data_IF_814520829258
#
_entry.id   IF_814520829258
#
_cell.length_a   1.000
_cell.length_b   1.000
_cell.length_c   1.000
_cell.angle_alpha   90.00
_cell.angle_beta   90.00
_cell.angle_gamma   90.00
#
_symmetry.space_group_name_H-M   'P 1'
#
loop_
_entity.id
_entity.type
_entity.pdbx_description
1 polymer ?
#
# COMPACT_ATOMS: atom_id res chain seq x y z
N UNK A 1 23.86 -19.01 -24.71
CA UNK A 1 24.00 -20.95 -25.61
C UNK A 1 23.24 -21.50 -25.42
N UNK A 2 22.68 -22.31 -24.39
CA UNK A 2 21.69 -23.22 -24.51
C UNK A 2 20.43 -22.89 -24.60
N UNK A 3 19.57 -22.10 -24.02
CA UNK A 3 18.11 -21.58 -24.27
C UNK A 3 18.26 -20.84 -25.49
N UNK A 4 19.06 -20.96 -26.32
CA UNK A 4 18.97 -20.19 -27.99
C UNK A 4 18.79 -21.48 -28.72
N UNK A 5 19.32 -22.44 -28.30
CA UNK A 5 19.50 -23.85 -28.90
C UNK A 5 18.52 -24.37 -28.76
N UNK A 6 17.71 -24.02 -27.74
CA UNK A 6 16.18 -24.73 -27.65
C UNK A 6 15.19 -24.01 -27.87
N UNK A 7 15.56 -22.68 -28.12
CA UNK A 7 14.21 -21.72 -28.08
C UNK A 7 13.09 -21.85 -28.95
N UNK A 8 13.62 -22.58 -30.03
CA UNK A 8 12.32 -23.38 -31.05
C UNK A 8 11.33 -24.39 -30.52
N UNK A 9 12.56 -25.19 -29.89
CA UNK A 9 11.67 -26.34 -29.15
C UNK A 9 10.70 -26.73 -28.30
N UNK A 10 9.75 -27.02 -28.18
CA UNK A 10 8.52 -27.21 -27.68
C UNK A 10 8.02 -28.39 -27.06
N UNK A 11 8.68 -29.66 -27.50
CA UNK A 11 8.69 -30.67 -27.31
C UNK A 11 9.45 -30.96 -25.66
N UNK A 12 8.59 -32.00 -25.02
CA UNK A 12 8.73 -32.26 -23.81
C UNK A 12 10.62 -32.62 -23.53
N UNK A 13 10.89 -33.32 -24.56
CA UNK A 13 12.14 -34.23 -24.86
C UNK A 13 13.17 -32.63 -24.54
N UNK A 14 12.99 -31.66 -25.45
CA UNK A 14 13.93 -30.92 -25.87
C UNK A 14 13.94 -30.23 -24.26
N UNK A 15 12.93 -29.56 -23.60
CA UNK A 15 12.85 -28.92 -22.20
C UNK A 15 13.25 -29.84 -21.13
N UNK A 16 13.59 -30.92 -21.34
CA UNK A 16 14.13 -31.70 -19.91
C UNK A 16 15.70 -31.78 -20.50
N UNK A 17 16.17 -31.91 -21.65
CA UNK A 17 17.51 -31.75 -22.02
C UNK A 17 17.80 -30.36 -21.88
N UNK A 18 17.55 -29.50 -21.87
CA UNK A 18 17.78 -28.37 -21.61
C UNK A 18 17.45 -27.77 -20.09
N UNK A 19 17.04 -29.06 -19.79
CA UNK A 19 17.26 -28.31 -18.06
C UNK A 19 18.62 -29.26 -17.30
N UNK A 20 18.54 -30.12 -17.87
CA UNK A 20 19.76 -30.99 -17.86
C UNK A 20 20.75 -30.36 -18.44
N UNK A 21 21.00 -29.40 -19.26
CA UNK A 21 22.65 -28.98 -20.07
C UNK A 21 22.41 -27.77 -18.87
N UNK A 22 21.51 -27.06 -18.62
CA UNK A 22 21.23 -25.75 -17.50
C UNK A 22 21.89 -26.39 -16.10
N UNK A 23 21.01 -27.18 -15.16
CA UNK A 23 21.64 -27.38 -14.02
C UNK A 23 23.32 -28.56 -14.11
N UNK A 24 23.67 -29.31 -15.35
CA UNK A 24 25.46 -29.35 -15.34
C UNK A 24 26.43 -27.80 -15.38
N UNK A 25 25.28 -27.02 -16.20
CA UNK A 25 26.64 -25.77 -15.92
C UNK A 25 26.52 -24.93 -14.60
N UNK A 26 24.99 -25.15 -13.84
CA UNK A 26 25.17 -24.96 -12.56
C UNK A 26 26.02 -25.59 -11.28
N UNK A 27 26.09 -27.11 -11.69
CA UNK A 27 27.23 -27.86 -11.50
C UNK A 27 28.25 -27.02 -11.26
N UNK A 28 28.80 -26.74 -12.66
CA UNK A 28 30.33 -26.73 -13.01
C UNK A 28 30.37 -25.37 -12.25
N UNK A 29 29.62 -24.34 -12.14
CA UNK A 29 30.04 -22.97 -11.20
C UNK A 29 29.71 -23.27 -9.76
N UNK A 30 29.14 -24.36 -9.26
CA UNK A 30 28.98 -24.31 -7.90
C UNK A 30 27.88 -23.83 -7.04
N UNK A 31 26.23 -23.05 -8.47
CA UNK A 31 25.67 -22.19 -8.24
C UNK A 31 24.59 -23.43 -8.22
N UNK A 32 24.06 -23.32 -6.58
CA UNK A 32 22.72 -24.52 -6.61
C UNK A 32 21.46 -23.29 -7.33
N UNK A 33 20.77 -24.10 -7.59
CA UNK A 33 18.93 -23.31 -8.32
C UNK A 33 18.51 -22.60 -7.31
N UNK A 34 18.34 -23.25 -5.81
CA UNK A 34 17.83 -22.59 -4.92
C UNK A 34 18.48 -21.05 -4.39
N UNK A 35 20.08 -20.74 -4.45
CA UNK A 35 20.64 -19.59 -4.09
C UNK A 35 19.99 -18.47 -4.88
N UNK A 36 18.95 -18.52 -5.62
CA UNK A 36 18.55 -17.47 -6.38
C UNK A 36 17.24 -17.37 -5.64
N UNK A 37 16.18 -18.30 -5.02
CA UNK A 37 14.98 -17.54 -4.39
C UNK A 37 15.43 -17.52 -2.55
N UNK A 38 16.73 -17.73 -2.23
CA UNK A 38 17.08 -17.17 -0.45
C UNK A 38 16.78 -16.10 -0.68
N UNK A 39 17.25 -15.12 -1.15
CA UNK A 39 17.03 -13.89 -0.80
C UNK A 39 15.58 -13.43 -0.73
N UNK A 40 14.90 -14.05 -2.02
CA UNK A 40 13.20 -13.39 -2.28
C UNK A 40 12.85 -14.00 -0.75
N UNK A 41 13.03 -15.04 -0.57
CA UNK A 41 12.35 -15.36 1.02
C UNK A 41 12.79 -14.69 1.98
N UNK A 42 13.98 -14.47 2.08
CA UNK A 42 14.53 -13.62 3.12
C UNK A 42 13.72 -12.09 3.18
N UNK A 43 13.69 -11.51 2.18
CA UNK A 43 12.58 -10.41 1.51
C UNK A 43 11.23 -10.37 2.14
N UNK A 44 10.48 -11.51 1.63
CA UNK A 44 9.07 -11.99 2.32
C UNK A 44 8.88 -11.98 3.84
N UNK A 45 9.66 -12.27 4.45
CA UNK A 45 9.75 -12.12 6.27
C UNK A 45 9.60 -10.59 6.46
N UNK A 46 10.78 -9.84 5.84
CA UNK A 46 10.89 -8.25 6.19
C UNK A 46 9.85 -7.93 5.57
N UNK A 47 9.04 -8.13 4.53
CA UNK A 47 7.66 -7.63 4.31
C UNK A 47 6.79 -7.85 5.27
N UNK A 48 6.72 -9.17 5.37
CA UNK A 48 5.09 -9.78 6.21
C UNK A 48 5.74 -9.21 7.88
N UNK A 49 6.99 -8.50 8.40
CA UNK A 49 7.09 -7.87 9.39
C UNK A 49 6.81 -6.45 9.05
N UNK A 50 6.87 -5.82 8.31
CA UNK A 50 6.73 -4.31 8.07
C UNK A 50 5.35 -4.29 7.65
N UNK A 51 4.47 -5.17 7.00
CA UNK A 51 3.09 -4.64 6.62
C UNK A 51 2.02 -4.37 7.77
N UNK A 52 2.18 -5.23 8.84
CA UNK A 52 1.19 -4.36 9.56
C UNK A 52 1.49 -2.79 10.57
N UNK A 53 2.56 -2.49 10.22
CA UNK A 53 3.07 -1.28 10.40
C UNK A 53 2.81 -0.69 9.44
N UNK A 54 2.79 -0.56 8.36
CA UNK A 54 2.07 -0.18 6.79
C UNK A 54 1.07 0.02 7.52
N UNK A 55 0.02 -0.61 7.84
CA UNK A 55 -1.40 -1.06 7.61
C UNK A 55 -2.18 0.04 8.87
N UNK A 56 -1.19 -0.18 10.04
CA UNK A 56 -1.59 0.46 11.21
C UNK A 56 -0.56 1.91 11.66
N UNK A 57 -0.32 2.88 10.90
CA UNK A 57 0.71 4.06 10.93
C UNK A 57 0.76 4.92 12.03
N UNK A 58 -0.92 4.99 12.37
CA UNK A 58 -0.86 5.92 13.80
C UNK A 58 -0.92 5.29 15.23
N UNK A 59 -0.77 3.42 14.78
CA UNK A 59 -0.22 3.10 16.45
C UNK A 59 1.69 3.08 16.33
N UNK A 60 2.37 3.21 15.60
CA UNK A 60 3.69 3.36 15.68
C UNK A 60 4.24 4.93 15.58
N UNK A 61 3.68 5.57 14.50
CA UNK A 61 3.87 6.98 14.86
C UNK A 61 2.89 7.87 15.79
N UNK A 62 3.99 7.96 16.78
CA UNK A 62 3.36 9.53 17.89
C UNK A 62 2.43 10.30 16.76
N UNK A 63 3.20 11.06 16.14
CA UNK A 63 3.23 12.27 15.48
C UNK A 63 1.66 12.20 14.73
N UNK A 64 1.37 10.98 13.82
CA UNK A 64 0.29 10.94 13.30
C UNK A 64 -0.76 10.66 14.50
N UNK A 65 -0.66 10.24 15.28
CA UNK A 65 -1.54 9.70 16.50
C UNK A 65 -2.11 10.95 17.22
N UNK A 66 -1.00 11.83 17.40
CA UNK A 66 -1.45 12.89 18.23
C UNK A 66 -2.20 13.80 17.44
N UNK A 67 -2.53 14.14 16.16
CA UNK A 67 -3.27 14.59 15.45
C UNK A 67 -4.67 14.00 15.70
N UNK A 68 -5.73 12.84 15.61
CA UNK A 68 -6.38 12.76 16.04
C UNK A 68 -6.76 12.80 17.47
N UNK A 69 -6.46 12.71 18.44
CA UNK A 69 -6.41 12.59 19.91
C UNK A 69 -7.57 13.45 20.34
N UNK A 70 -7.03 15.01 19.86
CA UNK A 70 -8.34 15.82 19.65
C UNK A 70 -9.62 15.85 19.56
N UNK A 71 -9.68 15.24 18.72
CA UNK A 71 -11.04 14.51 17.93
C UNK A 71 -11.63 13.22 18.69
N UNK A 72 -10.82 12.48 18.83
CA UNK A 72 -11.32 10.91 19.56
C UNK A 72 -12.14 11.20 20.69
N UNK A 73 -11.40 12.76 21.79
CA UNK A 73 -11.74 13.01 22.43
C UNK A 73 -12.61 14.26 23.16
N UNK A 74 -13.36 14.67 21.81
CA UNK A 74 -14.42 15.18 21.46
C UNK A 74 -15.90 14.28 21.19
N UNK A 75 -15.39 13.02 20.26
CA UNK A 75 -16.18 11.99 19.63
C UNK A 75 -16.57 11.12 21.52
N UNK A 76 -15.79 11.38 21.91
CA UNK A 76 -16.08 10.06 23.04
C UNK A 76 -16.73 11.07 24.32
N UNK A 77 -17.06 12.14 23.85
CA UNK A 77 -17.95 13.30 25.09
C UNK A 77 -19.38 13.38 24.40
N UNK A 78 -19.41 12.65 23.50
CA UNK A 78 -20.70 12.79 22.56
C UNK A 78 -21.65 11.17 22.77
N UNK A 79 -22.69 11.40 23.50
CA UNK A 79 -23.66 10.69 23.86
C UNK A 79 -24.21 9.23 22.39
N UNK A 80 -23.66 8.20 22.97
CA UNK A 80 -24.04 7.30 21.66
C UNK A 80 -23.11 6.96 20.75
N UNK A 81 -21.89 7.54 20.55
CA UNK A 81 -20.88 7.89 19.82
C UNK A 81 -20.12 6.40 19.29
N UNK A 82 -20.28 5.11 20.26
CA UNK A 82 -19.56 3.64 20.26
C UNK A 82 -20.88 3.50 18.81
N UNK A 83 -21.75 3.66 18.46
CA UNK A 83 -23.04 3.23 17.96
C UNK A 83 -22.13 3.67 16.80
N UNK A 84 -22.46 5.23 16.34
CA UNK A 84 -22.14 5.69 15.11
C UNK A 84 -20.67 5.32 14.79
N UNK A 85 -19.64 4.87 15.96
CA UNK A 85 -18.26 4.76 15.31
C UNK A 85 -18.18 3.42 14.69
N UNK A 86 -19.24 2.83 15.08
CA UNK A 86 -19.66 1.07 14.82
C UNK A 86 -20.01 1.32 13.35
N UNK A 87 -20.90 2.01 12.91
CA UNK A 87 -21.87 1.70 11.86
C UNK A 87 -20.51 2.20 10.28
N UNK A 88 -20.06 3.94 10.87
CA UNK A 88 -19.04 4.16 10.47
C UNK A 88 -18.04 3.64 9.65
N UNK A 89 -17.86 1.99 10.38
CA UNK A 89 -16.23 1.87 11.01
C UNK A 89 -16.79 -0.04 9.63
N UNK A 90 -18.31 -0.01 9.81
CA UNK A 90 -18.79 -1.31 8.91
C UNK A 90 -18.06 -1.02 7.67
N UNK A 91 -17.92 -2.35 7.49
CA UNK A 91 -17.26 -2.67 5.79
C UNK A 91 -15.46 -1.35 5.45
N UNK A 92 -14.81 -0.96 6.89
CA UNK A 92 -13.35 -0.31 6.33
C UNK A 92 -12.45 -1.42 7.31
N UNK A 93 -12.72 -1.43 8.14
CA UNK A 93 -12.71 -2.64 9.28
C UNK A 93 -13.16 -4.08 9.60
N UNK A 94 -11.95 -5.30 9.39
CA UNK A 94 -12.39 -5.73 9.80
C UNK A 94 -13.19 -6.20 11.79
N UNK A 95 -14.42 -6.77 11.83
CA UNK A 95 -14.61 -6.89 12.80
C UNK A 95 -14.87 -5.21 13.83
N UNK A 96 -15.57 -4.67 13.52
CA UNK A 96 -15.55 -3.18 13.50
C UNK A 96 -16.56 -3.40 14.71
N UNK A 97 -17.82 -4.05 14.43
CA UNK A 97 -18.54 -4.16 15.13
C UNK A 97 -18.15 -4.54 17.09
N UNK A 98 -17.61 -5.47 16.76
CA UNK A 98 -16.55 -5.68 18.07
C UNK A 98 -15.29 -5.01 18.57
N UNK A 99 -15.07 -4.06 17.73
CA UNK A 99 -14.19 -2.94 18.13
C UNK A 99 -14.33 -2.11 19.88
N UNK A 100 -13.37 -2.63 20.66
CA UNK A 100 -13.84 -1.43 22.16
C UNK A 100 -13.50 0.10 21.31
N UNK A 101 -14.52 0.73 20.75
CA UNK A 101 -14.58 2.23 21.12
C UNK A 101 -14.25 2.99 22.42
N UNK A 102 -13.63 2.50 23.30
CA UNK A 102 -13.46 3.29 25.16
C UNK A 102 -11.87 3.83 24.29
N UNK A 103 -11.30 2.88 23.66
CA UNK A 103 -10.11 2.58 23.47
C UNK A 103 -9.64 3.67 22.63
N UNK A 104 -8.85 4.36 22.71
CA UNK A 104 -8.61 6.21 21.56
C UNK A 104 -7.61 5.18 20.12
N UNK A 105 -6.86 3.83 20.93
CA UNK A 105 -5.90 3.33 19.39
C UNK A 105 -7.42 3.25 18.52
N UNK A 106 -8.25 2.25 18.72
CA UNK A 106 -9.34 1.90 17.75
C UNK A 106 -9.77 2.55 17.10
N UNK A 107 -10.64 3.84 17.70
CA UNK A 107 -10.94 4.71 17.14
C UNK A 107 -10.30 5.47 16.08
N UNK A 108 -8.70 5.58 16.47
CA UNK A 108 -7.53 6.55 15.90
C UNK A 108 -7.65 5.27 14.55
N UNK A 109 -7.54 4.04 14.45
CA UNK A 109 -7.31 2.66 13.34
C UNK A 109 -8.70 3.15 12.27
N UNK A 110 -9.50 3.07 12.85
CA UNK A 110 -10.60 3.72 12.16
C UNK A 110 -11.13 4.52 11.60
N UNK A 111 -10.60 6.13 12.31
CA UNK A 111 -10.37 7.58 11.63
C UNK A 111 -9.88 7.48 10.59
N UNK A 112 -8.46 6.47 10.89
CA UNK A 112 -7.24 6.56 9.92
C UNK A 112 -7.61 5.85 8.20
N UNK A 113 -8.80 5.49 8.09
CA UNK A 113 -9.09 4.19 6.98
C UNK A 113 -10.51 5.27 5.88
N UNK A 114 -10.68 6.08 7.04
CA UNK A 114 -12.11 6.81 6.47
C UNK A 114 -11.90 7.39 5.13
N UNK A 115 -12.58 7.61 4.22
CA UNK A 115 -12.52 8.22 2.97
C UNK A 115 -13.69 9.74 3.07
N UNK A 116 -13.47 10.27 2.12
CA UNK A 116 -13.74 11.59 1.94
C UNK A 116 -15.56 11.61 2.46
N UNK A 117 -16.27 10.66 1.52
CA UNK A 117 -17.38 10.51 2.06
C UNK A 117 -17.35 9.80 3.64
N UNK A 118 -16.99 9.25 4.14
CA UNK A 118 -16.90 8.70 5.55
C UNK A 118 -17.01 9.95 6.56
N UNK A 119 -16.03 10.72 6.41
CA UNK A 119 -16.19 12.14 7.48
C UNK A 119 -16.93 13.23 7.07
N UNK A 120 -17.56 13.16 6.00
CA UNK A 120 -18.91 13.84 5.91
C UNK A 120 -20.07 13.23 6.59
N UNK A 121 -19.96 11.76 6.56
CA UNK A 121 -21.16 11.30 6.97
C UNK A 121 -20.89 11.58 8.62
N UNK A 122 -19.53 11.40 8.78
CA UNK A 122 -19.47 11.79 10.63
C UNK A 122 -19.94 13.11 11.21
N UNK A 123 -19.61 13.77 10.54
CA UNK A 123 -20.00 15.02 10.38
C UNK A 123 -21.56 15.33 10.13
N UNK A 124 -22.37 14.88 9.57
CA UNK A 124 -23.96 14.74 9.39
C UNK A 124 -24.37 13.82 10.74
N UNK A 125 -23.45 13.01 10.68
CA UNK A 125 -23.90 12.42 12.72
C UNK A 125 -23.46 13.11 13.63
N UNK A 126 -22.69 14.20 13.59
CA UNK A 126 -22.05 14.36 14.89
C UNK A 126 -21.92 16.56 14.08
N UNK A 127 -22.74 16.78 13.84
CA UNK A 127 -22.87 18.49 13.36
C UNK A 127 -22.11 19.05 14.07
N UNK A 128 -21.35 19.24 15.76
CA UNK A 128 -21.28 20.01 16.63
C UNK A 128 -19.35 19.43 16.70
N UNK A 129 -18.94 18.53 15.73
CA UNK A 129 -17.76 18.09 15.45
C UNK A 129 -16.90 18.45 14.58
N UNK A 130 -18.05 19.67 13.52
CA UNK A 130 -17.58 19.85 12.24
C UNK A 130 -15.91 20.14 12.21
N UNK A 131 -15.82 21.47 12.99
CA UNK A 131 -14.40 22.27 12.96
C UNK A 131 -13.74 21.43 13.40
N UNK A 132 -13.82 20.38 14.27
CA UNK A 132 -12.66 19.67 14.82
C UNK A 132 -12.25 18.92 13.81
N UNK A 133 -13.48 18.06 13.28
CA UNK A 133 -13.47 16.95 11.91
C UNK A 133 -12.02 18.01 11.06
N UNK A 134 -13.09 18.97 10.51
CA UNK A 134 -11.79 19.67 9.36
C UNK A 134 -10.84 20.23 9.98
N UNK A 135 -10.26 20.75 10.97
CA UNK A 135 -9.15 20.82 11.79
C UNK A 135 -8.41 19.42 11.40
N UNK A 136 -8.59 18.39 12.38
CA UNK A 136 -7.98 17.00 11.41
C UNK A 136 -7.71 16.61 10.63
N UNK A 137 -8.33 16.74 9.63
CA UNK A 137 -8.67 16.57 7.91
C UNK A 137 -7.18 17.21 7.31
N UNK A 138 -7.44 18.62 7.76
CA UNK A 138 -6.31 19.40 7.40
C UNK A 138 -4.52 19.20 7.64
N UNK A 139 -4.47 19.34 8.96
CA UNK A 139 -3.79 18.47 9.82
C UNK A 139 -2.82 17.15 9.35
N UNK A 140 -4.03 16.55 8.98
CA UNK A 140 -3.61 14.83 7.99
C UNK A 140 -3.43 15.29 6.94
N UNK A 141 -3.84 15.64 6.12
CA UNK A 141 -3.72 16.48 4.71
C UNK A 141 -2.20 17.13 4.78
N UNK A 142 -1.55 17.73 5.64
CA UNK A 142 -0.38 18.39 5.69
C UNK A 142 0.42 17.06 6.20
N UNK A 143 0.56 16.17 6.81
CA UNK A 143 1.13 15.52 7.31
C UNK A 143 1.11 14.01 5.79
N UNK A 144 0.40 13.75 5.20
CA UNK A 144 0.30 13.16 4.09
C UNK A 144 0.79 13.87 2.41
N UNK A 145 0.87 15.29 2.32
CA UNK A 145 1.54 15.87 1.74
C UNK A 145 2.52 15.95 1.06
N UNK A 146 3.37 14.89 0.20
CA UNK A 146 4.50 14.94 0.13
C UNK A 146 4.67 15.74 -1.14
N UNK A 147 5.68 17.05 -1.48
CA UNK A 147 5.92 17.48 -2.71
C UNK A 147 5.00 17.93 -3.73
N UNK A 148 3.70 18.09 -2.69
CA UNK A 148 2.48 18.43 -3.27
C UNK A 148 1.35 17.42 -3.72
N UNK A 149 1.56 15.96 -3.53
CA UNK A 149 1.00 15.06 -3.67
C UNK A 149 0.62 14.36 -2.53
N UNK A 150 -0.77 13.90 -2.46
CA UNK A 150 -1.04 13.63 -0.50
C UNK A 150 -0.95 12.06 -1.20
N UNK A 151 0.15 11.22 -0.34
CA UNK A 151 0.66 10.02 -0.47
C UNK A 151 -0.42 9.32 0.08
N UNK A 152 -1.25 10.05 1.11
CA UNK A 152 -2.42 9.23 1.65
C UNK A 152 -3.81 8.64 1.25
N UNK A 153 -3.96 9.44 -0.03
CA UNK A 153 -4.86 9.31 -1.52
C UNK A 153 -4.75 8.01 -1.83
N UNK A 154 -5.99 7.30 -2.25
CA UNK A 154 -5.78 6.11 -3.02
C UNK A 154 -5.59 7.23 -4.73
N UNK A 155 -5.00 6.44 -5.36
CA UNK A 155 -4.83 6.76 -6.84
C UNK A 155 -5.89 6.65 -7.43
N UNK A 156 -6.91 6.17 -7.44
CA UNK A 156 -8.37 5.74 -8.36
C UNK A 156 -9.01 7.65 -7.91
N UNK A 157 -9.19 7.86 -6.75
CA UNK A 157 -9.62 8.71 -6.21
C UNK A 157 -9.48 9.64 -6.66
N UNK A 158 -7.85 10.45 -6.45
CA UNK A 158 -7.07 11.45 -6.75
C UNK A 158 -7.57 11.97 -8.36
N UNK A 159 -7.74 10.43 -9.25
CA UNK A 159 -7.96 10.44 -10.66
C UNK A 159 -9.31 11.12 -10.90
N UNK A 160 -10.04 10.11 -10.36
CA UNK A 160 -11.67 10.99 -10.43
C UNK A 160 -11.57 11.79 -10.27
N UNK A 161 -11.32 12.77 -9.13
CA UNK A 161 -11.70 14.12 -8.15
C UNK A 161 -10.44 14.84 -9.29
N UNK A 162 -9.49 15.03 -9.94
CA UNK A 162 -9.17 15.47 -10.88
C UNK A 162 -8.98 15.76 -11.87
N UNK A 163 -10.29 14.69 -12.89
CA UNK A 163 -10.93 14.70 -14.09
C UNK A 163 -12.20 15.43 -13.86
N UNK A 164 -12.67 15.13 -12.68
CA UNK A 164 -14.25 16.17 -12.00
C UNK A 164 -14.22 17.52 -12.15
N UNK A 165 -12.98 17.87 -11.14
CA UNK A 165 -12.39 19.18 -11.22
C UNK A 165 -11.60 19.68 -12.60
N UNK A 166 -11.26 19.14 -14.38
CA UNK A 166 -10.74 19.10 -15.17
C UNK A 166 -9.38 19.67 -14.37
N UNK A 167 -8.67 19.49 -13.84
CA UNK A 167 -7.53 19.75 -13.57
C UNK A 167 -6.49 18.74 -14.07
N UNK A 168 -5.55 19.46 -14.90
CA UNK A 168 -5.01 18.92 -16.17
C UNK A 168 -3.48 18.21 -15.03
N UNK A 169 -3.22 19.15 -13.96
CA UNK A 169 -1.66 18.58 -13.11
C UNK A 169 -2.48 17.76 -12.35
N UNK A 170 -3.50 17.61 -11.75
CA UNK A 170 -4.04 16.77 -10.46
C UNK A 170 -4.15 15.35 -11.52
N UNK A 171 -4.60 15.35 -12.92
CA UNK A 171 -4.58 13.76 -13.77
C UNK A 171 -3.01 13.75 -13.80
N UNK A 172 -2.07 14.36 -14.24
CA UNK A 172 -0.69 14.52 -14.23
C UNK A 172 0.09 13.32 -12.93
N UNK A 173 -0.17 14.53 -11.65
CA UNK A 173 0.07 13.92 -10.31
C UNK A 173 -0.61 11.99 -10.02
N UNK A 174 -1.34 11.89 -10.51
CA UNK A 174 -2.32 11.17 -10.12
C UNK A 174 -1.83 9.18 -11.12
N UNK A 175 -1.42 10.16 -12.22
CA UNK A 175 -0.81 8.94 -13.02
C UNK A 175 0.98 8.90 -13.21
N UNK A 176 1.46 10.18 -12.24
CA UNK A 176 2.93 9.79 -12.23
C UNK A 176 3.87 8.81 -11.34
N UNK A 177 2.70 8.63 -10.20
CA UNK A 177 3.61 7.33 -9.59
C UNK A 177 3.46 5.75 -10.22
N UNK A 178 2.04 5.67 -10.42
CA UNK A 178 1.67 3.92 -11.20
C UNK A 178 2.95 4.06 -12.31
N UNK A 179 3.48 4.87 -12.80
CA UNK A 179 3.73 4.76 -14.23
C UNK A 179 5.35 5.09 -13.51
N UNK A 180 5.83 6.15 -13.00
CA UNK A 180 7.28 5.52 -12.33
C UNK A 180 7.57 4.11 -11.89
N UNK A 181 6.78 3.62 -11.00
CA UNK A 181 6.76 2.10 -10.74
C UNK A 181 6.50 1.58 -11.94
N UNK A 182 6.13 0.95 -12.73
CA UNK A 182 5.85 0.27 -13.83
C UNK A 182 7.33 0.35 -14.38
N UNK A 183 7.50 1.73 -14.78
CA UNK A 183 8.67 1.99 -15.76
C UNK A 183 10.28 1.65 -14.60
N UNK A 184 10.17 1.78 -13.19
CA UNK A 184 11.15 1.14 -12.47
C UNK A 184 11.28 -0.51 -12.31
N UNK A 185 10.15 -0.72 -12.46
CA UNK A 185 10.07 -2.42 -13.13
C UNK A 185 10.69 -2.88 -14.15
N UNK A 186 9.88 -2.27 -14.90
CA UNK A 186 10.82 -2.46 -16.41
C UNK A 186 11.66 -2.73 -16.43
N UNK A 187 12.38 -1.83 -16.14
CA UNK A 187 13.50 -1.32 -16.06
C UNK A 187 14.77 -2.04 -15.51
N UNK A 188 14.36 -2.58 -14.41
CA UNK A 188 14.88 -3.95 -13.76
C UNK A 188 14.86 -5.11 -14.14
N UNK A 189 13.69 -5.61 -14.80
CA UNK A 189 13.68 -7.04 -15.36
C UNK A 189 14.31 -6.77 -16.63
N UNK A 190 14.66 -5.65 -17.34
CA UNK A 190 15.51 -5.60 -18.18
C UNK A 190 16.90 -5.91 -17.88
N UNK A 191 17.77 -4.95 -17.13
CA UNK A 191 18.60 -5.10 -16.60
C UNK A 191 18.73 -6.54 -16.08
N UNK A 192 18.04 -7.34 -15.01
CA UNK A 192 17.91 -8.36 -14.49
C UNK A 192 18.29 -9.05 -15.87
N UNK A 193 17.32 -9.73 -16.57
CA UNK A 193 17.46 -9.92 -18.07
C UNK A 193 18.59 -9.84 -18.87
N UNK A 194 19.29 -9.09 -18.90
CA UNK A 194 20.81 -8.82 -19.80
C UNK A 194 21.88 -9.07 -19.03
N UNK A 195 21.94 -8.68 -17.61
CA UNK A 195 22.66 -9.42 -16.68
C UNK A 195 22.90 -11.00 -16.71
N UNK A 196 21.81 -11.52 -16.98
CA UNK A 196 22.01 -12.94 -17.22
C UNK A 196 22.17 -13.24 -18.30
N UNK A 197 21.65 -12.02 -19.07
CA UNK A 197 22.35 -13.21 -20.85
C UNK A 197 23.61 -12.75 -21.34
N UNK A 198 24.13 -11.69 -20.69
CA UNK A 198 25.30 -10.96 -20.69
C UNK A 198 26.85 -12.15 -19.87
N UNK A 199 26.68 -13.11 -19.48
CA UNK A 199 27.35 -14.19 -18.64
C UNK A 199 27.69 -15.47 -19.54
N UNK A 200 27.87 -15.00 -20.86
CA UNK A 200 27.90 -15.76 -22.17
C UNK A 200 29.30 -15.86 -23.29
#
# INVERSE_FOLDING_TARGET
>A
KIQKRYANKKDQASMLKQQEEMNMVYDKYGLKMSSGCLPSLLQLVFLFGLYPVVQNIPEYVTKVRNVYIPLVEKIQATTGYEKIMSSLATGLVPGAESLDYTKAGNMIEVMYKFQSSTWNELVDKMPKLESVVNNTMSEVSHLNNFLGVDIGAHPWNLLTDALAAASIAGVIIAVLIPVLAGLTQFISVKLSQAGAGGAA
#
